data_IF_199585890407
#
_entry.id   IF_199585890407
#
_cell.length_a   1.000
_cell.length_b   1.000
_cell.length_c   1.000
_cell.angle_alpha   90.00
_cell.angle_beta   90.00
_cell.angle_gamma   90.00
#
_symmetry.space_group_name_H-M   'P 1'
#
loop_
_entity.id
_entity.type
_entity.pdbx_description
1 polymer ?
#
# COMPACT_ATOMS: atom_id res chain seq x y z
N UNK A 1 10.31 5.97 -1.50
CA UNK A 1 10.08 5.81 -0.18
C UNK A 1 8.84 4.60 0.51
N UNK A 2 9.52 3.81 1.19
CA UNK A 2 8.58 3.00 2.03
C UNK A 2 8.55 3.43 3.49
N UNK A 3 7.41 3.72 3.72
CA UNK A 3 6.72 4.22 5.03
C UNK A 3 6.10 2.79 6.23
N UNK A 4 6.27 2.60 7.19
CA UNK A 4 5.37 1.57 8.05
C UNK A 4 4.53 1.98 8.92
N UNK A 5 4.32 2.99 8.79
CA UNK A 5 2.59 3.46 9.38
C UNK A 5 2.71 5.26 8.31
N UNK A 6 1.24 5.29 8.52
CA UNK A 6 0.53 6.11 7.93
C UNK A 6 0.57 7.39 8.61
N UNK A 7 1.09 7.57 9.65
CA UNK A 7 1.72 8.90 10.68
C UNK A 7 2.96 8.92 10.37
N UNK A 8 4.05 8.62 10.14
CA UNK A 8 5.11 8.44 9.54
C UNK A 8 4.82 9.41 7.98
N UNK A 9 4.11 8.58 7.29
CA UNK A 9 4.16 8.96 5.63
C UNK A 9 3.73 10.60 5.90
N UNK A 10 2.64 10.71 6.55
CA UNK A 10 2.46 12.12 6.76
C UNK A 10 3.25 13.20 7.27
N UNK A 11 3.66 12.85 7.87
CA UNK A 11 4.92 13.97 9.15
C UNK A 11 5.89 13.64 7.39
N UNK A 12 6.19 13.12 7.08
CA UNK A 12 7.33 12.98 5.88
C UNK A 12 6.54 13.96 4.32
N UNK A 13 5.54 13.54 4.11
CA UNK A 13 4.41 14.57 3.14
C UNK A 13 4.67 16.24 3.35
N UNK A 14 4.39 16.44 4.49
CA UNK A 14 4.18 17.98 5.15
C UNK A 14 5.65 18.25 5.05
N UNK A 15 6.67 17.51 5.61
CA UNK A 15 7.95 18.14 5.36
C UNK A 15 8.47 18.41 3.54
N UNK A 16 7.94 17.56 2.53
CA UNK A 16 8.30 17.44 1.34
C UNK A 16 6.71 18.84 0.65
N UNK A 17 6.20 19.21 1.66
CA UNK A 17 5.12 20.13 1.08
C UNK A 17 5.20 21.71 1.46
N UNK A 18 6.90 21.70 0.88
CA UNK A 18 7.81 23.59 1.36
C UNK A 18 6.96 24.44 -0.01
N UNK A 19 7.22 25.42 0.22
CA UNK A 19 6.17 26.88 -0.66
C UNK A 19 6.57 26.81 -2.18
N UNK A 20 7.59 25.66 -2.20
CA UNK A 20 7.62 25.47 -3.85
C UNK A 20 8.04 23.95 -3.99
N UNK A 21 7.73 23.57 -2.83
CA UNK A 21 7.47 21.73 -3.16
C UNK A 21 5.63 21.28 -3.55
N UNK A 22 5.91 20.43 -4.69
CA UNK A 22 4.99 20.32 -5.81
C UNK A 22 3.51 19.46 -4.64
N UNK A 23 4.04 18.76 -3.54
CA UNK A 23 2.52 18.72 -2.62
C UNK A 23 2.09 19.75 -1.53
N UNK A 24 1.01 20.32 -2.10
CA UNK A 24 -0.53 20.97 -1.19
C UNK A 24 -1.05 20.61 -0.45
N UNK A 25 -1.47 20.53 0.79
CA UNK A 25 -1.99 20.16 1.72
C UNK A 25 -2.35 18.22 1.85
N UNK A 26 -1.18 17.96 1.52
CA UNK A 26 -0.93 16.44 1.40
C UNK A 26 -1.13 15.40 2.94
N UNK A 27 -1.83 14.96 2.87
CA UNK A 27 -2.83 13.68 4.16
C UNK A 27 -2.79 12.38 3.58
N UNK A 28 -2.08 11.53 4.37
CA UNK A 28 -2.45 10.48 4.58
C UNK A 28 -3.22 10.03 6.02
N UNK A 29 -4.35 9.49 5.61
CA UNK A 29 -4.97 8.70 6.91
C UNK A 29 -5.38 7.22 7.03
N UNK A 30 -5.57 6.82 8.46
CA UNK A 30 -5.77 5.45 8.45
C UNK A 30 -7.13 5.69 9.18
N UNK A 31 -7.92 4.69 9.09
CA UNK A 31 -8.94 4.46 9.90
C UNK A 31 -9.32 2.84 10.10
N UNK A 32 -10.00 2.40 10.99
CA UNK A 32 -10.69 1.17 11.15
C UNK A 32 -9.57 0.20 12.17
N UNK A 33 -9.58 -1.30 12.52
CA UNK A 33 -8.76 -1.84 12.91
C UNK A 33 -7.85 -2.68 12.29
N UNK A 34 -6.96 -3.22 12.48
CA UNK A 34 -5.82 -3.65 12.38
C UNK A 34 -6.44 -4.89 11.06
N UNK A 35 -7.38 -5.50 11.63
CA UNK A 35 -8.12 -6.46 10.84
C UNK A 35 -8.79 -6.23 9.75
N UNK A 36 -9.55 -4.61 8.90
CA UNK A 36 -9.93 -3.97 8.52
C UNK A 36 -9.75 -2.67 8.81
N UNK A 37 -8.78 -2.13 7.76
CA UNK A 37 -8.17 -0.83 7.80
C UNK A 37 -8.79 -0.10 6.26
N UNK A 38 -8.91 1.55 6.36
CA UNK A 38 -9.08 2.19 4.89
C UNK A 38 -8.04 3.25 5.71
N UNK A 39 -7.30 2.48 4.23
CA UNK A 39 -5.93 4.60 4.15
C UNK A 39 -6.81 5.57 3.02
N UNK A 40 -6.66 6.40 3.42
CA UNK A 40 -7.15 7.44 2.25
C UNK A 40 -5.96 8.45 2.31
N UNK A 41 -5.74 8.86 1.18
CA UNK A 41 -4.32 9.34 0.47
C UNK A 41 -5.47 11.03 -0.25
N UNK A 42 -5.23 12.12 0.38
CA UNK A 42 -5.48 13.20 -0.06
C UNK A 42 -4.74 14.28 -0.15
N UNK A 43 -5.46 15.45 -1.07
CA UNK A 43 -3.96 16.19 -1.32
C UNK A 43 -4.21 16.99 -2.75
N UNK A 44 -3.60 17.90 -3.01
CA UNK A 44 -3.02 18.64 -4.67
C UNK A 44 -1.72 18.23 -4.55
N UNK A 45 -1.22 18.32 -5.84
CA UNK A 45 0.07 18.39 -6.82
C UNK A 45 -0.14 19.69 -7.84
N UNK A 46 0.77 20.43 -6.87
CA UNK A 46 0.66 21.53 -7.88
C UNK A 46 2.19 22.04 -8.28
N UNK A 47 2.72 22.16 -9.31
CA UNK A 47 4.22 23.17 -9.62
C UNK A 47 4.04 24.21 -10.10
N UNK A 48 4.10 25.22 -9.07
CA UNK A 48 4.46 26.52 -9.04
C UNK A 48 5.49 26.69 -9.43
N UNK A 49 6.06 27.54 -10.71
CA UNK A 49 7.11 28.16 -10.59
C UNK A 49 8.87 27.29 -11.71
N UNK A 50 7.57 26.66 -12.33
CA UNK A 50 8.27 25.70 -13.10
C UNK A 50 9.85 25.08 -12.61
N UNK A 51 11.29 24.92 -13.10
CA UNK A 51 12.13 24.15 -12.79
C UNK A 51 12.44 25.16 -11.66
N UNK A 52 11.94 26.17 -11.21
CA UNK A 52 12.70 26.67 -9.60
C UNK A 52 12.09 25.65 -8.76
N UNK A 53 11.14 24.76 -8.71
CA UNK A 53 10.28 24.10 -8.13
C UNK A 53 11.18 22.96 -8.17
N UNK A 54 12.33 22.19 -8.51
CA UNK A 54 13.08 21.14 -8.36
C UNK A 54 14.72 21.66 -7.99
N UNK A 55 14.71 23.32 -7.77
CA UNK A 55 16.28 23.32 -7.97
C UNK A 55 16.20 24.21 -6.03
N UNK A 56 17.65 23.46 -5.68
CA UNK A 56 18.01 24.19 -3.96
C UNK A 56 17.88 25.30 -4.50
N UNK A 57 17.68 25.63 -3.14
CA UNK A 57 17.50 26.92 -3.07
C UNK A 57 19.14 28.36 -3.26
N UNK A 58 19.99 27.23 -2.65
CA UNK A 58 21.49 27.14 -2.43
C UNK A 58 21.86 26.99 -4.05
N UNK A 59 21.34 26.49 -4.62
CA UNK A 59 22.31 26.26 -6.36
C UNK A 59 21.41 27.14 -7.43
N UNK A 60 19.93 28.09 -6.95
CA UNK A 60 19.81 28.90 -7.43
C UNK A 60 20.15 30.53 -7.20
N UNK A 61 20.81 30.21 -6.05
CA UNK A 61 21.55 31.36 -5.39
C UNK A 61 23.01 31.34 -6.22
N UNK A 62 23.69 30.27 -6.32
CA UNK A 62 25.04 29.98 -6.88
C UNK A 62 25.12 30.44 -8.16
N UNK A 63 24.02 30.22 -9.32
CA UNK A 63 24.10 30.42 -10.57
C UNK A 63 23.38 32.03 -11.11
N UNK A 64 22.57 32.28 -10.36
CA UNK A 64 22.64 34.02 -10.22
C UNK A 64 20.67 33.76 -10.66
N UNK A 65 20.11 32.81 -10.54
CA UNK A 65 18.70 32.63 -10.54
C UNK A 65 18.38 31.70 -11.59
N UNK A 66 17.80 31.97 -12.12
CA UNK A 66 16.92 31.23 -13.33
C UNK A 66 17.26 31.67 -14.45
N UNK A 67 18.32 31.88 -15.11
CA UNK A 67 18.86 32.37 -16.55
C UNK A 67 18.35 31.07 -17.27
N UNK A 68 18.13 30.04 -17.29
CA UNK A 68 17.80 28.82 -17.82
C UNK A 68 16.27 29.13 -18.64
N UNK A 69 14.92 29.41 -18.14
CA UNK A 69 14.03 29.65 -18.48
C UNK A 69 13.76 30.59 -19.14
N UNK A 70 14.41 31.49 -19.20
CA UNK A 70 14.58 32.33 -20.32
C UNK A 70 15.00 32.00 -21.65
N UNK A 71 16.07 31.25 -21.32
CA UNK A 71 16.82 31.02 -22.64
C UNK A 71 16.18 29.52 -23.24
N UNK A 72 15.70 28.99 -22.81
CA UNK A 72 14.86 27.79 -23.42
C UNK A 72 13.20 28.48 -23.61
N UNK A 73 12.71 29.45 -23.09
CA UNK A 73 11.28 30.16 -23.66
C UNK A 73 12.03 30.96 -24.87
N UNK A 74 13.05 31.44 -25.30
CA UNK A 74 13.67 31.99 -26.08
C UNK A 74 14.11 30.65 -27.39
N UNK A 75 14.10 29.37 -26.72
CA UNK A 75 14.75 28.53 -27.73
C UNK A 75 13.40 27.87 -28.12
N UNK A 76 12.33 28.26 -27.72
CA UNK A 76 10.48 27.62 -28.38
C UNK A 76 10.72 26.45 -27.38
N UNK A 77 11.32 26.19 -26.37
CA UNK A 77 11.31 24.74 -25.32
C UNK A 77 10.43 25.32 -24.23
N UNK A 78 8.83 24.51 -24.75
CA UNK A 78 7.86 24.91 -23.44
C UNK A 78 8.19 23.01 -22.61
N UNK A 79 8.86 23.82 -21.39
CA UNK A 79 9.03 21.94 -20.21
C UNK A 79 8.02 21.75 -20.34
N UNK A 80 6.64 22.83 -20.09
CA UNK A 80 5.58 21.81 -19.68
C UNK A 80 5.16 20.80 -20.71
N UNK A 81 5.54 20.54 -22.10
CA UNK A 81 5.85 19.80 -22.93
C UNK A 81 7.04 18.94 -22.99
N UNK A 82 7.63 19.22 -22.32
CA UNK A 82 9.30 18.62 -22.91
C UNK A 82 9.58 17.43 -21.67
N UNK A 83 8.81 17.97 -20.36
CA UNK A 83 9.05 17.17 -18.98
C UNK A 83 7.71 16.42 -18.92
N UNK A 84 7.32 14.71 -17.88
CA UNK A 84 6.36 14.91 -17.48
C UNK A 84 7.33 14.54 -16.42
N UNK A 85 6.17 14.38 -15.43
CA UNK A 85 6.43 14.08 -13.83
C UNK A 85 5.01 13.57 -13.24
N UNK A 86 5.43 12.49 -12.73
CA UNK A 86 4.33 11.16 -12.14
C UNK A 86 4.27 11.42 -10.95
N UNK A 87 3.78 11.48 -10.11
CA UNK A 87 3.76 11.09 -8.76
C UNK A 87 2.65 9.65 -8.72
N UNK A 88 3.86 8.84 -7.92
CA UNK A 88 3.13 7.43 -7.93
C UNK A 88 3.24 6.59 -6.71
N UNK A 89 1.74 6.43 -6.32
CA UNK A 89 1.77 6.17 -4.48
C UNK A 89 0.92 4.74 -4.54
N UNK A 90 2.08 3.58 -3.70
CA UNK A 90 1.52 2.16 -3.50
C UNK A 90 0.87 2.45 -2.36
N UNK A 91 -0.44 2.18 -1.87
CA UNK A 91 -1.21 1.97 -0.43
C UNK A 91 -1.69 0.65 -0.36
N UNK A 92 -1.59 0.02 0.76
CA UNK A 92 -1.82 -1.70 1.36
C UNK A 92 -3.89 -1.73 0.89
N UNK A 93 -3.33 -2.87 0.68
CA UNK A 93 -4.82 -3.27 0.09
C UNK A 93 -5.52 -3.36 -1.18
N UNK A 94 -6.81 -3.21 -1.40
CA UNK A 94 -7.72 -3.05 -2.63
C UNK A 94 -7.98 -1.40 -2.91
N UNK A 95 -7.47 -0.37 -3.92
CA UNK A 95 -8.15 0.41 -4.12
C UNK A 95 -9.56 0.46 -4.87
N UNK A 96 -9.93 1.30 -3.82
CA UNK A 96 -11.61 1.28 -3.97
C UNK A 96 -12.39 2.52 -4.98
N UNK A 97 -11.40 3.77 -4.79
CA UNK A 97 -11.53 4.71 -5.29
C UNK A 97 -10.04 5.52 -5.51
N UNK A 98 -10.03 6.25 -6.84
CA UNK A 98 -8.96 7.04 -7.19
C UNK A 98 -9.62 8.05 -8.21
N UNK A 99 -8.78 9.48 -8.15
CA UNK A 99 -8.62 10.28 -9.02
C UNK A 99 -7.79 9.80 -10.06
N UNK A 100 -6.22 8.98 -9.69
CA UNK A 100 -5.61 8.63 -10.39
C UNK A 100 -5.81 7.55 -11.70
N UNK A 101 -4.59 7.14 -12.10
CA UNK A 101 -4.60 5.36 -13.35
C UNK A 101 -4.10 4.49 -11.92
N UNK A 102 -4.75 3.51 -11.65
CA UNK A 102 -5.15 2.24 -11.08
C UNK A 102 -4.16 1.24 -11.21
N UNK A 103 -3.19 0.63 -11.14
CA UNK A 103 -2.38 -0.36 -11.97
C UNK A 103 -2.14 -1.12 -10.57
N UNK A 104 -2.96 -2.17 -10.17
CA UNK A 104 -2.20 -2.90 -9.04
C UNK A 104 -2.25 -2.44 -8.01
N UNK A 105 -3.05 -1.64 -7.03
CA UNK A 105 -2.46 -0.93 -5.95
C UNK A 105 -1.42 -0.20 -5.92
N UNK A 106 -1.02 0.29 -7.04
CA UNK A 106 -0.30 1.25 -7.52
C UNK A 106 -1.22 2.60 -8.75
N UNK A 107 -0.97 3.99 -7.57
CA UNK A 107 -1.94 4.67 -8.40
C UNK A 107 -0.75 5.63 -8.78
N UNK A 108 -0.95 6.15 -10.42
CA UNK A 108 -0.06 7.08 -10.74
C UNK A 108 -0.66 8.33 -11.10
N UNK A 109 -0.42 9.87 -10.51
CA UNK A 109 -1.19 10.81 -11.08
C UNK A 109 0.24 11.38 -11.85
N UNK A 110 -0.34 12.07 -13.26
CA UNK A 110 0.67 13.17 -13.63
C UNK A 110 0.33 14.59 -13.64
N UNK A 111 1.62 14.96 -13.14
CA UNK A 111 1.52 16.05 -12.68
C UNK A 111 1.58 17.46 -13.27
N UNK A 112 0.80 18.63 -14.04
CA UNK A 112 0.78 19.43 -14.23
C UNK A 112 2.27 20.29 -14.15
N UNK A 113 2.83 20.72 -15.38
CA UNK A 113 4.05 21.53 -15.31
C UNK A 113 3.74 23.24 -15.16
N UNK A 114 2.46 23.36 -15.43
CA UNK A 114 1.84 24.48 -16.10
C UNK A 114 1.39 25.50 -14.41
N UNK A 115 1.39 24.89 -13.75
CA UNK A 115 0.99 25.56 -12.33
C UNK A 115 -0.36 24.91 -12.38
N UNK A 116 -1.25 24.40 -13.45
CA UNK A 116 -2.73 23.56 -12.73
C UNK A 116 -2.42 23.15 -11.40
N UNK A 117 -3.52 22.79 -11.15
CA UNK A 117 -3.40 22.11 -9.62
C UNK A 117 -4.12 20.46 -10.20
N UNK A 118 -3.60 19.58 -9.89
CA UNK A 118 -3.76 18.03 -9.47
C UNK A 118 -4.41 17.54 -8.40
N UNK A 119 -5.57 17.18 -8.58
CA UNK A 119 -5.99 16.56 -7.11
C UNK A 119 -5.85 15.12 -6.53
N UNK A 120 -5.30 14.96 -5.97
CA UNK A 120 -4.84 13.38 -5.60
C UNK A 120 -6.26 13.08 -4.50
N UNK A 121 -7.15 11.95 -4.81
CA UNK A 121 -7.79 11.29 -3.85
C UNK A 121 -7.22 10.06 -4.08
N UNK A 122 -7.11 8.81 -2.95
CA UNK A 122 -7.31 7.12 -3.06
C UNK A 122 -7.54 7.02 -1.83
N UNK A 123 -8.75 6.22 -2.10
CA UNK A 123 -9.21 5.02 -0.71
C UNK A 123 -8.43 3.98 -1.30
N UNK A 124 -8.26 2.90 -0.11
CA UNK A 124 -8.01 1.55 -0.22
C UNK A 124 -8.09 0.77 1.02
N UNK A 125 -9.03 -0.10 1.17
CA UNK A 125 -8.87 -1.00 2.12
C UNK A 125 -8.45 -2.05 2.28
N UNK A 126 -7.47 -2.25 3.26
CA UNK A 126 -6.78 -3.37 3.40
C UNK A 126 -7.53 -4.53 4.30
N UNK A 127 -8.27 -5.50 4.16
CA UNK A 127 -8.26 -6.58 4.58
C UNK A 127 -7.30 -7.92 4.88
N UNK A 128 -5.83 -7.76 4.48
CA UNK A 128 -5.03 -8.85 4.34
C UNK A 128 -4.71 -9.73 5.44
N UNK A 129 -5.35 -9.05 6.87
CA UNK A 129 -5.19 -10.10 8.24
C UNK A 129 -6.58 -11.27 8.07
N UNK A 130 -7.13 -10.86 7.41
CA UNK A 130 -8.21 -11.90 7.22
C UNK A 130 -7.80 -13.37 6.49
N UNK A 131 -6.79 -13.22 5.69
CA UNK A 131 -5.84 -14.06 4.84
C UNK A 131 -5.37 -15.21 6.05
N UNK A 132 -4.29 -14.20 7.11
CA UNK A 132 -3.17 -15.04 8.29
C UNK A 132 -4.32 -15.81 9.60
N UNK A 133 -5.47 -15.18 9.91
CA UNK A 133 -6.47 -15.84 10.46
C UNK A 133 -7.37 -17.11 9.89
N UNK A 134 -7.77 -16.60 8.46
CA UNK A 134 -8.17 -17.77 7.89
C UNK A 134 -7.19 -19.25 7.94
N UNK A 135 -5.89 -18.84 7.59
CA UNK A 135 -4.73 -19.75 7.41
C UNK A 135 -4.75 -20.29 8.88
N UNK A 136 -4.62 -19.63 10.03
CA UNK A 136 -4.58 -20.26 11.26
C UNK A 136 -5.98 -21.00 11.51
N UNK A 137 -7.07 -20.88 11.82
CA UNK A 137 -8.07 -21.59 11.76
C UNK A 137 -8.35 -22.85 10.52
N UNK A 138 -7.80 -22.44 9.78
CA UNK A 138 -7.95 -23.88 8.67
C UNK A 138 -6.37 -25.02 9.09
N UNK A 139 -5.55 -24.15 9.56
CA UNK A 139 -4.96 -25.31 10.69
C UNK A 139 -5.01 -26.03 11.52
N UNK A 140 -5.83 -25.26 12.95
CA UNK A 140 -6.63 -25.74 13.57
C UNK A 140 -7.75 -26.70 13.03
N UNK A 141 -8.50 -26.44 12.29
CA UNK A 141 -9.12 -27.65 11.51
C UNK A 141 -8.85 -28.85 11.34
N UNK A 142 -7.42 -29.17 10.52
CA UNK A 142 -6.95 -30.24 10.39
C UNK A 142 -6.00 -30.95 11.39
N UNK A 143 -5.78 -30.05 12.52
CA UNK A 143 -5.37 -30.60 13.50
C UNK A 143 -6.03 -31.45 14.41
N UNK A 144 -7.35 -30.99 14.31
CA UNK A 144 -8.53 -31.58 15.00
C UNK A 144 -9.30 -32.70 14.23
N UNK A 145 -8.93 -32.42 13.40
CA UNK A 145 -9.35 -33.54 12.11
C UNK A 145 -8.48 -35.04 12.16
N UNK A 146 -7.18 -34.70 12.72
CA UNK A 146 -6.27 -35.61 12.51
C UNK A 146 -6.25 -36.06 13.99
N UNK A 147 -6.96 -35.65 14.89
CA UNK A 147 -7.02 -35.54 16.55
C UNK A 147 -8.02 -37.20 16.52
N UNK A 148 -9.24 -36.63 15.62
CA UNK A 148 -10.60 -37.69 15.46
C UNK A 148 -9.90 -39.04 14.71
N UNK A 149 -8.95 -38.36 14.15
CA UNK A 149 -9.02 -40.15 13.27
C UNK A 149 -8.00 -40.58 14.12
N UNK A 150 -7.38 -39.87 14.88
CA UNK A 150 -6.17 -41.29 15.46
C UNK A 150 -7.13 -41.77 17.14
N UNK A 151 -8.11 -40.83 17.39
CA UNK A 151 -8.85 -41.51 18.11
C UNK A 151 -10.12 -42.39 17.77
N UNK A 152 -10.58 -42.40 16.32
CA UNK A 152 -11.43 -43.75 15.85
C UNK A 152 -10.84 -44.65 15.70
N UNK A 153 -9.26 -44.76 15.01
CA UNK A 153 -8.18 -46.01 15.01
C UNK A 153 -7.90 -46.56 16.31
N UNK A 154 -7.85 -45.66 17.41
CA UNK A 154 -7.56 -46.05 18.70
C UNK A 154 -8.88 -47.11 19.49
N UNK A 155 -10.07 -46.44 19.31
CA UNK A 155 -11.09 -47.39 19.48
C UNK A 155 -11.36 -48.66 18.29
N UNK A 156 -11.09 -48.20 17.58
CA UNK A 156 -11.41 -49.47 16.65
C UNK A 156 -10.60 -50.27 16.92
N UNK A 157 -9.17 -50.15 17.35
CA UNK A 157 -8.18 -51.10 17.47
C UNK A 157 -8.92 -51.81 18.90
N UNK A 158 -9.06 -51.23 19.63
CA UNK A 158 -9.54 -51.58 21.09
C UNK A 158 -10.77 -51.98 20.81
N UNK A 159 -11.78 -52.16 20.05
CA UNK A 159 -13.15 -53.46 19.81
C UNK A 159 -12.22 -54.58 19.21
N UNK A 160 -11.21 -54.24 18.24
CA UNK A 160 -10.90 -55.80 17.52
C UNK A 160 -9.71 -56.31 18.53
N UNK A 161 -9.30 -55.86 19.72
CA UNK A 161 -8.35 -56.97 20.21
C UNK A 161 -9.04 -57.56 21.38
N UNK A 162 -10.34 -57.23 21.96
CA UNK A 162 -11.54 -56.95 22.70
C UNK A 162 -11.94 -58.89 22.04
N UNK A 163 -12.46 -58.40 21.03
CA UNK A 163 -12.84 -59.79 19.94
C UNK A 163 -12.02 -60.79 19.48
N UNK A 164 -10.62 -60.55 19.51
CA UNK A 164 -9.79 -61.69 19.35
C UNK A 164 -9.41 -62.63 20.80
N UNK A 165 -9.75 -61.81 22.29
CA UNK A 165 -9.43 -62.14 23.20
C UNK A 165 -10.71 -63.13 23.76
N UNK A 166 -11.69 -63.07 23.35
CA UNK A 166 -12.84 -63.75 22.96
C UNK A 166 -13.34 -64.93 22.68
N UNK A 167 -12.63 -65.73 21.85
CA UNK A 167 -12.45 -66.68 20.70
C UNK A 167 -11.67 -67.32 20.96
N UNK A 168 -10.66 -67.55 22.66
CA UNK A 168 -10.02 -68.53 23.03
C UNK A 168 -10.91 -69.00 24.32
N UNK A 169 -11.78 -69.91 24.12
CA UNK A 169 -11.88 -70.54 24.84
C UNK A 169 -11.43 -72.41 24.56
N UNK A 170 -10.84 -72.92 25.50
CA UNK A 170 -10.26 -74.28 25.07
C UNK A 170 -11.80 -75.08 25.63
N UNK A 171 -11.62 -75.96 24.42
CA UNK A 171 -13.22 -76.82 24.52
C UNK A 171 -11.94 -78.12 25.28
N UNK A 172 -12.73 -78.60 26.72
CA UNK A 172 -12.33 -79.71 27.01
C UNK A 172 -13.08 -81.27 26.65
#
# INVERSE_FOLDING_TARGET
HTFDNADQAGVILNQLSGEFGPFKQMTLTRTGKDTDSTFTLDGILQVDGGLNAFADARLLKTIGGAPFEENLKQAGLDLGKAMTIDFVATLPGVIERTSGIDTANTVTWRVPLDGSEQSVLTTSRNTAVRATVARLVASLFKFLLFAWLALMAFVASRVFYRRRGASRTPSE
#
